data_IF_077891357672
#
_entry.id   IF_077891357672
#
_cell.length_a   1.000
_cell.length_b   1.000
_cell.length_c   1.000
_cell.angle_alpha   90.00
_cell.angle_beta   90.00
_cell.angle_gamma   90.00
#
_symmetry.space_group_name_H-M   'P 1'
#
loop_
_entity.id
_entity.type
_entity.pdbx_description
1 polymer ?
#
# COMPACT_ATOMS: atom_id res chain seq x y z
N UNK A 1 -34.14 34.09 34.56
CA UNK A 1 -32.73 34.46 34.22
C UNK A 1 -32.27 33.54 33.57
N UNK A 2 -32.49 32.78 32.32
CA UNK A 2 -32.23 31.74 32.03
C UNK A 2 -32.64 31.96 30.37
N UNK A 3 -32.69 32.57 29.78
CA UNK A 3 -32.69 32.35 28.23
C UNK A 3 -31.32 32.21 27.53
N UNK A 4 -30.27 32.70 27.88
CA UNK A 4 -28.95 32.46 27.50
C UNK A 4 -28.51 30.97 27.79
N UNK A 5 -28.99 30.49 28.63
CA UNK A 5 -28.35 29.06 28.47
C UNK A 5 -29.02 27.95 27.66
N UNK A 6 -30.41 28.20 27.25
CA UNK A 6 -31.00 27.86 25.78
C UNK A 6 -30.00 28.06 24.62
N UNK A 7 -30.23 29.32 24.43
CA UNK A 7 -29.31 29.99 23.23
C UNK A 7 -28.11 29.23 23.47
N UNK A 8 -27.17 29.03 24.23
CA UNK A 8 -25.66 28.18 24.50
C UNK A 8 -25.88 27.12 23.71
N UNK A 9 -26.89 25.98 24.19
CA UNK A 9 -27.30 25.10 24.27
C UNK A 9 -27.22 24.62 22.95
N UNK A 10 -27.87 25.38 22.06
CA UNK A 10 -28.83 25.17 20.60
C UNK A 10 -26.97 25.24 19.63
N UNK A 11 -26.70 26.63 19.90
CA UNK A 11 -25.85 26.69 19.80
C UNK A 11 -24.40 25.73 19.71
N UNK A 12 -24.40 25.14 20.40
CA UNK A 12 -23.32 24.25 20.81
C UNK A 12 -23.33 23.14 19.97
N UNK A 13 -24.77 22.56 20.06
CA UNK A 13 -25.58 21.42 19.01
C UNK A 13 -25.16 21.60 17.99
N UNK A 14 -25.59 22.91 17.12
CA UNK A 14 -25.29 23.38 16.05
C UNK A 14 -24.09 23.66 15.90
N UNK A 15 -23.27 23.93 16.11
CA UNK A 15 -21.88 23.93 16.15
C UNK A 15 -21.18 22.26 16.17
N UNK A 16 -21.72 21.33 17.17
CA UNK A 16 -21.42 19.74 16.79
C UNK A 16 -21.66 19.28 16.02
N UNK A 17 -22.84 19.70 15.11
CA UNK A 17 -22.70 18.97 13.73
C UNK A 17 -22.45 19.24 12.68
N UNK A 18 -22.37 21.03 12.38
CA UNK A 18 -21.21 21.58 11.52
C UNK A 18 -19.27 21.04 11.55
N UNK A 19 -18.91 20.59 12.60
CA UNK A 19 -17.55 20.41 12.90
C UNK A 19 -17.60 18.85 12.75
N UNK A 20 -18.73 17.92 12.68
CA UNK A 20 -18.57 16.52 12.73
C UNK A 20 -18.90 16.36 11.19
N UNK A 21 -19.52 16.88 10.39
CA UNK A 21 -19.94 16.50 8.96
C UNK A 21 -18.20 17.37 8.07
N UNK A 22 -17.89 18.47 8.83
CA UNK A 22 -16.77 19.04 8.35
C UNK A 22 -15.57 17.70 8.64
N UNK A 23 -15.76 17.22 9.26
CA UNK A 23 -14.46 16.14 9.79
C UNK A 23 -14.66 15.18 9.13
N UNK A 24 -15.97 14.54 9.08
CA UNK A 24 -16.40 13.22 7.90
C UNK A 24 -15.84 13.83 6.64
N UNK A 25 -16.69 15.07 6.15
CA UNK A 25 -15.57 15.27 4.47
C UNK A 25 -14.08 15.32 4.51
N UNK A 26 -13.67 15.71 5.41
CA UNK A 26 -11.95 15.95 5.69
C UNK A 26 -11.38 14.17 5.81
N UNK A 27 -12.23 13.42 6.17
CA UNK A 27 -11.44 12.02 6.61
C UNK A 27 -11.55 11.28 4.99
N UNK A 28 -12.69 11.14 4.13
CA UNK A 28 -12.33 10.99 3.13
C UNK A 28 -11.40 11.29 2.20
N UNK A 29 -11.15 12.13 1.98
CA UNK A 29 -9.77 13.13 1.28
C UNK A 29 -8.10 12.12 1.77
N UNK A 30 -7.72 12.00 3.06
CA UNK A 30 -7.42 11.56 3.58
C UNK A 30 -6.90 10.34 3.40
N UNK A 31 -7.38 9.44 3.25
CA UNK A 31 -8.03 8.05 3.24
C UNK A 31 -7.45 8.14 1.49
N UNK A 32 -8.42 8.53 0.35
CA UNK A 32 -7.49 8.28 -0.58
C UNK A 32 -6.58 8.69 -1.15
N UNK A 33 -5.76 9.72 -0.15
CA UNK A 33 -4.56 10.17 -0.39
C UNK A 33 -3.82 9.37 0.66
N UNK A 34 -3.87 8.29 1.06
CA UNK A 34 -3.45 7.46 1.63
C UNK A 34 -3.41 5.91 1.03
N UNK A 35 -3.87 5.77 0.12
CA UNK A 35 -4.29 4.86 -1.09
C UNK A 35 -2.95 4.29 -1.56
N UNK A 36 -1.10 3.80 -0.71
CA UNK A 36 -0.28 3.35 -1.43
C UNK A 36 -0.49 2.58 -3.01
N UNK A 37 0.15 2.97 -3.88
CA UNK A 37 -0.35 3.11 -5.59
C UNK A 37 0.66 1.28 -4.82
N UNK A 38 -0.16 0.38 -5.41
CA UNK A 38 -0.18 -1.39 -5.15
C UNK A 38 0.69 -1.58 -5.92
N UNK A 39 1.84 -0.57 -6.73
CA UNK A 39 2.92 -1.45 -7.49
C UNK A 39 4.19 -0.66 -7.61
N UNK A 40 4.70 -0.06 -5.99
CA UNK A 40 5.88 0.36 -6.52
C UNK A 40 6.96 -0.93 -6.79
N UNK A 41 7.23 -0.68 -8.35
CA UNK A 41 7.83 -1.62 -8.76
C UNK A 41 9.19 -2.05 -8.13
N UNK A 42 9.14 -3.05 -7.64
CA UNK A 42 11.30 -3.50 -6.82
C UNK A 42 11.97 -3.18 -8.19
N UNK A 43 12.67 -2.80 -8.34
CA UNK A 43 13.54 -2.63 -9.43
C UNK A 43 15.12 -3.78 -8.76
N UNK A 44 15.43 -4.31 -10.08
CA UNK A 44 16.36 -4.84 -9.63
C UNK A 44 18.10 -4.41 -9.27
N UNK A 45 18.90 -4.35 -7.96
CA UNK A 45 19.82 -3.38 -7.55
C UNK A 45 20.51 -3.80 -8.95
N UNK A 46 21.21 -4.93 -9.61
CA UNK A 46 22.90 -4.81 -10.51
C UNK A 46 21.77 -4.25 -11.77
N UNK A 47 21.10 -4.54 -12.37
CA UNK A 47 21.09 -4.15 -13.96
C UNK A 47 19.85 -3.13 -13.59
N UNK A 48 19.05 -2.37 -12.61
CA UNK A 48 18.33 -1.65 -12.28
C UNK A 48 16.53 -1.35 -13.03
N UNK A 49 16.63 -2.68 -13.74
CA UNK A 49 15.25 -3.24 -14.85
C UNK A 49 14.44 -3.49 -13.86
N UNK A 50 13.30 -3.38 -13.76
CA UNK A 50 11.93 -3.57 -13.24
C UNK A 50 11.92 -5.72 -12.98
N UNK A 51 12.06 -5.71 -11.50
CA UNK A 51 11.94 -6.98 -11.45
C UNK A 51 10.71 -7.92 -11.81
N UNK A 52 9.78 -6.86 -12.11
CA UNK A 52 8.16 -7.54 -12.83
C UNK A 52 8.27 -7.78 -14.20
N UNK A 53 9.47 -7.43 -14.94
CA UNK A 53 9.85 -7.37 -16.38
C UNK A 53 9.37 -8.78 -17.11
N UNK A 54 8.95 -9.09 -18.09
CA UNK A 54 8.38 -10.24 -19.00
C UNK A 54 9.43 -11.00 -19.21
N UNK A 55 10.43 -10.44 -19.51
CA UNK A 55 11.95 -10.68 -20.30
C UNK A 55 12.82 -11.44 -19.10
N UNK A 56 12.77 -11.26 -17.52
CA UNK A 56 13.38 -11.88 -16.67
C UNK A 56 12.14 -12.20 -15.27
N UNK A 57 11.13 -13.60 -15.74
CA UNK A 57 10.16 -13.54 -14.80
C UNK A 57 10.77 -14.27 -13.26
N UNK A 58 11.75 -14.90 -13.28
CA UNK A 58 12.68 -15.68 -12.32
C UNK A 58 13.51 -14.57 -11.09
N UNK A 59 12.79 -14.92 -10.04
CA UNK A 59 13.30 -13.96 -9.06
C UNK A 59 14.15 -14.93 -8.14
N UNK A 60 14.82 -14.27 -7.71
CA UNK A 60 15.98 -14.95 -5.98
C UNK A 60 16.27 -14.02 -5.41
N UNK A 61 15.47 -14.66 -4.46
CA UNK A 61 15.95 -13.23 -2.78
C UNK A 61 17.62 -13.43 -2.42
N UNK A 62 18.40 -12.44 -1.79
CA UNK A 62 19.56 -12.96 -0.65
C UNK A 62 19.27 -13.48 0.55
N UNK A 63 19.60 -14.86 0.75
CA UNK A 63 18.86 -15.36 1.94
C UNK A 63 19.06 -14.96 3.23
N UNK A 64 20.28 -13.25 3.18
CA UNK A 64 20.61 -12.83 4.13
C UNK A 64 19.84 -11.43 4.22
N UNK A 65 19.46 -10.91 3.34
CA UNK A 65 18.99 -9.55 3.57
C UNK A 65 17.28 -9.53 3.10
N UNK A 66 17.14 -10.86 2.48
CA UNK A 66 15.93 -10.46 1.38
C UNK A 66 16.24 -9.52 0.46
N UNK A 67 16.57 -9.27 0.12
CA UNK A 67 16.45 -8.45 -1.50
C UNK A 67 16.31 -9.06 -2.39
N UNK A 68 15.63 -8.61 -3.73
CA UNK A 68 14.94 -9.28 -4.63
C UNK A 68 15.91 -8.88 -5.25
N UNK A 69 16.64 -10.15 -6.41
CA UNK A 69 16.91 -9.85 -7.83
C UNK A 69 16.72 -10.75 -8.74
N UNK A 70 17.10 -10.68 -9.87
CA UNK A 70 16.51 -11.49 -10.90
C UNK A 70 17.76 -12.72 -11.10
N UNK A 71 17.04 -13.77 -11.51
CA UNK A 71 17.95 -15.23 -11.36
C UNK A 71 19.20 -15.04 -11.74
N UNK A 72 18.92 -14.36 -13.12
CA UNK A 72 20.00 -14.24 -14.43
C UNK A 72 21.07 -13.44 -13.87
N UNK A 73 20.58 -12.04 -13.11
CA UNK A 73 21.84 -11.61 -12.66
C UNK A 73 22.11 -11.57 -11.60
N UNK A 74 22.13 -12.72 -10.80
CA UNK A 74 22.45 -13.42 -9.80
C UNK A 74 23.74 -14.26 -10.25
N UNK A 75 23.33 -15.04 -10.72
CA UNK A 75 24.04 -16.35 -11.49
C UNK A 75 25.10 -15.58 -12.37
N UNK A 76 25.28 -14.05 -12.69
CA UNK A 76 26.22 -13.48 -13.02
C UNK A 76 27.50 -12.82 -12.44
N UNK A 77 26.22 -12.15 -11.11
CA UNK A 77 27.10 -12.06 -10.10
C UNK A 77 26.70 -12.97 -8.74
N UNK A 78 26.81 -13.52 -7.93
CA UNK A 78 26.23 -14.16 -6.87
C UNK A 78 27.03 -13.64 -5.78
N UNK A 79 26.47 -12.42 -5.09
CA UNK A 79 26.41 -11.72 -4.60
C UNK A 79 25.14 -10.42 -4.17
N UNK A 80 24.70 -10.00 -3.25
CA UNK A 80 24.07 -9.39 -3.10
C UNK A 80 24.52 -7.91 -3.37
N UNK A 81 23.48 -7.17 -4.52
CA UNK A 81 24.74 -5.54 -4.72
C UNK A 81 24.03 -4.38 -3.70
N UNK A 82 23.55 -4.53 -3.21
CA UNK A 82 23.19 -3.88 -1.63
C UNK A 82 24.00 -3.89 -0.83
N UNK A 83 24.39 -4.80 -0.22
CA UNK A 83 24.85 -5.10 0.71
C UNK A 83 26.50 -6.14 0.50
N UNK A 84 26.15 -6.04 -0.68
CA UNK A 84 27.64 -7.50 -0.51
C UNK A 84 27.80 -9.00 0.06
N UNK A 85 26.20 -9.45 0.56
CA UNK A 85 25.92 -10.71 0.93
C UNK A 85 26.49 -11.76 -0.08
N UNK A 86 27.10 -12.73 0.43
CA UNK A 86 27.53 -13.93 -0.10
C UNK A 86 26.38 -15.07 -0.72
N UNK A 87 26.74 -15.96 -1.64
CA UNK A 87 26.25 -16.95 -2.23
C UNK A 87 25.22 -17.77 -2.31
N UNK A 88 24.77 -17.20 -0.96
CA UNK A 88 23.08 -18.21 -0.84
C UNK A 88 22.18 -17.41 -1.02
N UNK A 89 21.69 -17.75 -1.74
CA UNK A 89 20.09 -16.89 -2.72
C UNK A 89 19.30 -18.21 -2.32
N UNK A 90 17.52 -17.85 -1.95
CA UNK A 90 16.67 -18.74 -1.99
C UNK A 90 16.20 -18.06 -2.98
N UNK A 91 15.88 -19.10 -3.80
CA UNK A 91 14.75 -19.12 -4.80
C UNK A 91 13.45 -18.95 -4.26
N UNK A 92 12.82 -17.96 -4.11
CA UNK A 92 11.21 -17.50 -4.06
C UNK A 92 10.87 -17.95 -5.17
N UNK A 93 10.26 -19.41 -5.62
CA UNK A 93 9.61 -19.45 -6.48
C UNK A 93 8.43 -19.18 -6.97
N UNK A 94 7.99 -18.70 -8.20
CA UNK A 94 6.81 -17.62 -8.31
C UNK A 94 5.48 -18.58 -7.90
N UNK A 95 5.00 -18.39 -6.72
CA UNK A 95 3.83 -18.75 -6.14
C UNK A 95 3.17 -17.10 -6.12
N UNK A 96 2.64 -16.78 -7.12
CA UNK A 96 1.44 -15.65 -7.72
C UNK A 96 0.57 -16.64 -6.83
N UNK A 97 0.33 -15.92 -5.47
CA UNK A 97 -1.20 -16.37 -5.17
C UNK A 97 -1.96 -15.67 -5.86
N UNK A 98 -2.81 -15.97 -6.65
CA UNK A 98 -3.66 -15.17 -7.33
C UNK A 98 -5.01 -14.14 -6.35
N UNK A 99 -4.72 -13.25 -6.62
CA UNK A 99 -5.33 -12.27 -5.32
C UNK A 99 -6.33 -13.01 -5.03
N UNK A 100 -6.59 -13.15 -4.04
CA UNK A 100 -8.26 -13.86 -4.02
C UNK A 100 -9.35 -12.21 -3.45
N UNK A 101 -10.16 -12.76 -4.56
CA UNK A 101 -11.23 -11.77 -5.21
C UNK A 101 -11.74 -11.42 -4.04
N UNK A 102 -12.26 -10.44 -3.36
CA UNK A 102 -12.64 -9.40 -2.68
C UNK A 102 -14.29 -9.38 -3.66
N UNK A 103 -15.27 -9.95 -2.80
CA UNK A 103 -16.86 -10.16 -2.91
C UNK A 103 -17.22 -8.45 -2.87
N UNK A 104 -17.26 -7.50 -4.41
CA UNK A 104 -18.05 -6.40 -3.84
C UNK A 104 -18.98 -6.81 -3.29
N UNK A 105 -19.47 -6.65 -1.96
CA UNK A 105 -20.50 -6.29 -1.33
C UNK A 105 -20.73 -5.15 -0.80
N UNK A 106 -21.40 -4.25 -1.44
CA UNK A 106 -22.09 -3.28 -0.81
C UNK A 106 -22.17 -1.92 -0.99
N UNK A 107 -23.00 -1.51 -2.37
CA UNK A 107 -23.48 -0.41 -2.76
C UNK A 107 -24.79 0.05 -2.45
N UNK A 108 -24.43 1.04 -1.27
CA UNK A 108 -26.22 1.71 -0.89
C UNK A 108 -26.82 1.74 -1.97
N UNK A 109 -27.96 0.93 -2.01
CA UNK A 109 -29.30 1.90 -2.71
C UNK A 109 -29.91 3.00 -3.00
N UNK A 110 -29.87 3.46 -3.79
CA UNK A 110 -30.57 5.28 -3.84
C UNK A 110 -31.83 4.88 -3.42
N UNK A 111 -32.18 5.95 -2.12
CA UNK A 111 -33.70 6.12 -2.08
C UNK A 111 -34.88 7.31 -2.84
N UNK A 112 -35.57 6.59 -3.15
CA UNK A 112 -36.37 7.08 -4.36
C UNK A 112 -36.89 8.61 -3.95
#
# INVERSE_FOLDING_TARGET
MDCWIELVGLASVSIGVLLEAGYRARQGDVREARARPASQAKRCPYCHEDLASAEAPSLVCCARCATPHHAACWEDAPRCSVYGCGSDAQTDGPTATPAREVPAEGAPAPAG
#
